data_IF_738201700064
#
_entry.id   IF_738201700064
#
_cell.length_a   1.000
_cell.length_b   1.000
_cell.length_c   1.000
_cell.angle_alpha   90.00
_cell.angle_beta   90.00
_cell.angle_gamma   90.00
#
_symmetry.space_group_name_H-M   'P 1'
#
loop_
_entity.id
_entity.type
_entity.pdbx_description
1 polymer ?
#
# COMPACT_ATOMS: atom_id res chain seq x y z
N UNK A 1 5.50 -14.56 -6.60
CA UNK A 1 6.58 -14.52 -5.40
C UNK A 1 5.33 -15.24 -4.23
N UNK A 2 5.80 -15.91 -3.62
CA UNK A 2 5.12 -16.47 -2.54
C UNK A 2 5.05 -15.68 -1.10
N UNK A 3 4.35 -14.41 -0.95
CA UNK A 3 4.34 -14.16 0.30
C UNK A 3 4.52 -14.66 1.75
N UNK A 4 3.84 -15.74 1.42
CA UNK A 4 4.67 -16.74 3.10
C UNK A 4 5.67 -17.25 3.17
N UNK A 5 6.44 -17.22 1.97
CA UNK A 5 7.63 -17.68 1.98
C UNK A 5 8.77 -16.80 2.38
N UNK A 6 8.24 -15.46 1.30
CA UNK A 6 9.13 -14.49 2.03
C UNK A 6 9.30 -13.85 3.54
N UNK A 7 8.05 -14.49 4.27
CA UNK A 7 8.12 -14.14 5.90
C UNK A 7 8.53 -14.91 6.63
N UNK A 8 8.92 -16.33 5.73
CA UNK A 8 9.08 -17.11 6.27
C UNK A 8 10.58 -17.16 6.18
N UNK A 9 11.55 -16.23 5.15
CA UNK A 9 12.83 -16.80 5.13
C UNK A 9 13.14 -15.45 6.09
N UNK A 10 12.79 -14.12 6.15
CA UNK A 10 13.12 -12.85 7.27
C UNK A 10 12.90 -13.37 8.51
N UNK A 11 12.20 -14.41 8.94
CA UNK A 11 11.81 -14.98 9.89
C UNK A 11 13.52 -15.95 10.51
N UNK A 12 13.76 -16.52 9.28
CA UNK A 12 14.82 -17.18 9.34
C UNK A 12 15.93 -16.40 10.00
N UNK A 13 16.12 -15.87 8.55
CA UNK A 13 17.52 -14.86 8.71
C UNK A 13 17.33 -14.15 10.37
N UNK A 14 16.24 -13.39 10.73
CA UNK A 14 16.49 -13.42 12.33
C UNK A 14 16.74 -14.59 12.99
N UNK A 15 16.06 -15.15 12.90
CA UNK A 15 16.46 -16.53 14.11
C UNK A 15 18.12 -16.73 14.01
N UNK A 16 18.41 -16.96 13.17
CA UNK A 16 19.73 -17.24 12.79
C UNK A 16 20.70 -16.29 13.04
N UNK A 17 20.15 -14.45 13.33
CA UNK A 17 21.12 -13.46 13.69
C UNK A 17 20.92 -13.36 15.42
N UNK A 18 19.84 -14.05 15.85
CA UNK A 18 19.64 -14.07 17.28
C UNK A 18 19.61 -15.59 18.13
N UNK A 19 21.00 -16.19 17.33
CA UNK A 19 21.49 -17.42 17.71
C UNK A 19 21.29 -17.98 19.27
N UNK A 20 21.82 -16.67 19.89
CA UNK A 20 22.27 -16.82 21.51
C UNK A 20 21.30 -16.40 22.16
N UNK A 21 19.94 -16.24 22.09
CA UNK A 21 18.63 -15.93 22.58
C UNK A 21 17.43 -16.71 21.97
N UNK A 22 17.63 -17.36 20.85
CA UNK A 22 16.48 -18.09 20.39
C UNK A 22 16.94 -19.56 20.14
N UNK A 23 16.87 -20.62 20.93
CA UNK A 23 17.55 -22.02 20.67
C UNK A 23 16.80 -22.26 19.33
N UNK A 24 18.25 -22.80 18.45
CA UNK A 24 18.06 -22.78 16.92
C UNK A 24 17.46 -24.47 16.99
N UNK A 25 17.48 -25.55 18.31
CA UNK A 25 17.35 -26.60 18.47
C UNK A 25 15.76 -26.82 18.25
N UNK A 26 14.74 -25.96 18.88
CA UNK A 26 13.41 -25.93 18.79
C UNK A 26 12.98 -25.28 17.85
N UNK A 27 13.79 -24.23 17.00
CA UNK A 27 12.97 -23.50 16.22
C UNK A 27 13.47 -23.64 14.85
N UNK A 28 14.23 -24.37 14.61
CA UNK A 28 14.94 -25.41 13.25
C UNK A 28 13.44 -26.15 12.85
N UNK A 29 13.10 -26.90 13.44
CA UNK A 29 11.88 -28.36 13.16
C UNK A 29 10.63 -27.03 12.91
N UNK A 30 9.94 -26.41 13.86
CA UNK A 30 9.36 -25.43 13.46
C UNK A 30 9.42 -24.46 12.19
N UNK A 31 10.36 -24.22 11.76
CA UNK A 31 10.36 -22.93 10.64
C UNK A 31 10.78 -24.14 9.29
N UNK A 32 10.97 -25.55 9.60
CA UNK A 32 11.16 -26.62 8.28
C UNK A 32 9.23 -26.73 7.99
N UNK A 33 8.69 -27.34 9.33
CA UNK A 33 7.92 -27.63 8.91
C UNK A 33 6.95 -26.17 8.46
N UNK A 34 7.03 -25.37 9.12
CA UNK A 34 6.30 -24.15 8.10
C UNK A 34 6.21 -24.16 6.73
N UNK A 35 7.69 -24.24 6.71
CA UNK A 35 8.36 -23.84 4.78
C UNK A 35 7.48 -25.47 4.28
N UNK A 36 7.36 -26.80 5.26
CA UNK A 36 6.59 -27.83 4.20
C UNK A 36 4.88 -27.40 4.10
N UNK A 37 4.81 -26.78 5.11
CA UNK A 37 2.97 -26.29 5.08
C UNK A 37 2.37 -25.16 3.67
N UNK A 38 3.27 -24.18 3.88
CA UNK A 38 3.50 -23.21 2.52
C UNK A 38 3.41 -23.40 1.31
N UNK A 39 4.68 -24.74 1.36
CA UNK A 39 4.92 -25.18 -0.50
C UNK A 39 4.00 -26.27 -0.45
N UNK A 40 3.04 -26.73 0.30
CA UNK A 40 2.47 -28.42 0.21
C UNK A 40 1.54 -28.56 -1.57
N UNK A 41 1.97 -29.45 -2.12
CA UNK A 41 1.14 -29.70 -3.50
C UNK A 41 0.30 -30.64 -3.02
N UNK A 42 -0.89 -30.71 -3.70
CA UNK A 42 -1.98 -31.86 -4.18
C UNK A 42 -2.02 -32.00 -5.53
N UNK A 43 -2.20 -33.21 -5.51
CA UNK A 43 -2.20 -34.01 -7.24
C UNK A 43 -3.74 -33.94 -7.36
N UNK A 44 -4.18 -33.50 -7.83
CA UNK A 44 -5.60 -33.60 -8.70
C UNK A 44 -5.92 -34.52 -9.43
N UNK A 45 -6.68 -35.43 -9.87
CA UNK A 45 -7.15 -36.53 -10.62
C UNK A 45 -7.23 -37.71 -10.14
N UNK A 46 -7.49 -38.54 -11.58
CA UNK A 46 -7.95 -39.99 -11.09
C UNK A 46 -7.53 -40.95 -10.24
N UNK A 47 -7.79 -41.16 -9.41
CA UNK A 47 -7.16 -42.34 -8.41
C UNK A 47 -6.92 -43.72 -8.82
N UNK A 48 -6.34 -44.08 -9.65
CA UNK A 48 -6.59 -45.79 -10.39
C UNK A 48 -5.89 -46.58 -8.89
N UNK A 49 -6.47 -47.59 -8.74
CA UNK A 49 -5.86 -48.67 -8.16
C UNK A 49 -5.61 -49.58 -8.68
N UNK A 50 -4.33 -49.89 -9.41
CA UNK A 50 -3.71 -51.06 -10.06
C UNK A 50 -3.76 -52.23 -8.59
N UNK A 51 -4.63 -53.30 -8.58
CA UNK A 51 -4.25 -54.57 -8.08
C UNK A 51 -3.89 -55.64 -8.50
N UNK A 52 -2.71 -55.58 -8.85
CA UNK A 52 -1.65 -56.41 -9.63
C UNK A 52 -2.08 -57.67 -8.60
N UNK A 53 -2.78 -58.60 -9.20
CA UNK A 53 -2.60 -60.35 -8.32
C UNK A 53 -1.98 -61.44 -9.32
N UNK A 54 -0.64 -61.52 -8.84
CA UNK A 54 0.18 -62.60 -9.60
C UNK A 54 -0.23 -64.26 -8.94
N UNK A 55 -1.83 -64.86 -9.94
CA UNK A 55 -1.56 -65.75 -9.35
C UNK A 55 -1.42 -67.25 -9.50
N UNK A 56 -0.52 -67.63 -8.67
CA UNK A 56 -0.29 -69.07 -8.20
C UNK A 56 -1.11 -70.10 -7.45
N UNK A 57 -2.22 -70.75 -8.22
CA UNK A 57 -3.29 -72.01 -7.31
C UNK A 57 -2.65 -72.31 -6.50
N UNK A 58 -2.95 -72.82 -5.17
CA UNK A 58 -2.66 -74.00 -4.64
C UNK A 58 -3.80 -73.39 -3.29
N UNK A 59 -4.35 -74.59 -2.92
CA UNK A 59 -5.72 -73.63 -1.30
C UNK A 59 -5.07 -74.64 -0.04
N UNK A 60 -5.04 -73.51 0.65
CA UNK A 60 -5.78 -74.36 2.11
C UNK A 60 -6.51 -72.75 2.84
N UNK A 61 -8.00 -73.41 3.14
CA UNK A 61 -8.38 -72.38 3.54
C UNK A 61 -8.05 -71.34 4.50
N UNK A 62 -8.38 -70.31 4.91
CA UNK A 62 -8.19 -69.50 6.10
C UNK A 62 -9.71 -68.57 6.49
N UNK A 63 -10.18 -69.14 7.82
CA UNK A 63 -10.79 -68.48 7.99
C UNK A 63 -10.61 -67.34 9.21
N UNK A 64 -10.59 -66.20 8.63
CA UNK A 64 -10.68 -64.53 8.90
C UNK A 64 -11.68 -63.83 9.33
N UNK A 65 -12.68 -63.78 10.45
CA UNK A 65 -13.56 -62.82 10.40
C UNK A 65 -13.05 -61.51 10.62
N UNK A 66 -12.81 -60.79 9.39
CA UNK A 66 -13.02 -58.91 10.28
C UNK A 66 -14.11 -57.94 9.94
N UNK A 67 -14.36 -57.77 11.72
CA UNK A 67 -14.82 -56.50 11.41
C UNK A 67 -14.05 -55.42 11.73
N UNK A 68 -15.17 -54.40 10.70
CA UNK A 68 -14.12 -53.08 10.34
C UNK A 68 -14.65 -51.78 11.48
N UNK A 69 -13.53 -51.28 12.34
CA UNK A 69 -13.68 -50.21 13.06
C UNK A 69 -12.72 -49.42 13.02
N UNK A 70 -12.44 -48.20 12.23
CA UNK A 70 -11.41 -47.10 12.74
C UNK A 70 -10.79 -46.89 14.06
N UNK A 71 -9.89 -47.60 14.81
CA UNK A 71 -9.07 -46.72 15.37
C UNK A 71 -7.84 -48.23 15.92
N UNK A 72 -6.64 -47.83 15.59
CA UNK A 72 -5.35 -48.35 16.27
C UNK A 72 -5.71 -49.76 16.51
N UNK A 73 -4.88 -50.56 16.35
CA UNK A 73 -4.24 -51.93 16.73
C UNK A 73 -3.13 -52.90 16.31
N UNK A 74 -2.06 -52.40 16.95
CA UNK A 74 -0.23 -53.04 16.94
C UNK A 74 -0.94 -54.34 16.90
N UNK A 75 -0.77 -55.54 15.83
CA UNK A 75 -1.16 -56.83 15.45
C UNK A 75 0.39 -57.85 15.57
N UNK A 76 0.99 -57.89 16.61
CA UNK A 76 2.28 -59.05 16.70
C UNK A 76 1.96 -60.19 16.02
N UNK A 77 1.65 -60.89 15.40
CA UNK A 77 1.77 -62.73 14.56
C UNK A 77 3.57 -62.45 14.25
N UNK A 78 3.15 -63.58 15.18
CA UNK A 78 5.22 -64.45 15.13
C UNK A 78 3.93 -65.80 13.81
N UNK A 79 5.07 -65.67 12.45
CA UNK A 79 4.67 -66.34 11.91
C UNK A 79 6.01 -66.64 11.36
N UNK A 80 6.47 -68.22 11.40
CA UNK A 80 7.41 -68.74 10.76
C UNK A 80 6.87 -69.32 9.47
N UNK A 81 7.24 -68.50 8.42
CA UNK A 81 7.00 -68.88 7.01
C UNK A 81 7.08 -67.96 6.14
N UNK A 82 7.51 -68.07 4.76
CA UNK A 82 7.61 -67.25 3.30
C UNK A 82 7.00 -66.39 3.19
N UNK A 83 8.14 -64.92 3.38
CA UNK A 83 7.24 -63.71 3.12
C UNK A 83 6.56 -63.61 1.62
N UNK A 84 5.14 -63.56 1.57
CA UNK A 84 4.35 -62.42 0.38
C UNK A 84 4.57 -61.38 0.22
N UNK A 85 5.06 -60.69 -0.83
CA UNK A 85 5.92 -59.31 -0.78
C UNK A 85 4.30 -58.52 -1.61
N UNK A 86 3.44 -57.87 -0.78
CA UNK A 86 2.20 -57.60 -1.53
C UNK A 86 2.84 -56.25 -1.57
N UNK A 87 3.23 -55.72 -3.12
CA UNK A 87 3.40 -54.20 -3.49
C UNK A 87 2.25 -53.77 -4.07
N UNK A 88 1.43 -52.72 -3.27
CA UNK A 88 0.68 -52.26 -3.89
C UNK A 88 1.21 -51.18 -4.44
N UNK A 89 0.79 -50.95 -5.93
CA UNK A 89 1.76 -49.27 -6.36
C UNK A 89 0.36 -49.26 -6.43
N UNK A 90 0.02 -47.23 -6.05
CA UNK A 90 -0.84 -46.37 -5.97
C UNK A 90 -0.25 -45.76 -7.10
N UNK A 91 -0.66 -45.31 -8.30
CA UNK A 91 -0.38 -44.85 -9.02
C UNK A 91 -1.79 -43.23 -9.27
N UNK A 92 -1.26 -42.15 -9.17
CA UNK A 92 -2.09 -41.01 -8.81
C UNK A 92 -1.85 -40.31 -9.92
N UNK A 93 -2.56 -40.34 -10.84
CA UNK A 93 -1.92 -39.69 -12.15
C UNK A 93 -3.19 -38.39 -12.06
N UNK A 94 -2.64 -36.93 -12.51
CA UNK A 94 -3.07 -36.07 -12.07
C UNK A 94 -2.56 -34.34 -12.34
N UNK A 95 -3.08 -33.46 -12.67
CA UNK A 95 -2.20 -31.88 -12.36
C UNK A 95 -2.11 -31.93 -11.14
N UNK A 96 -0.54 -31.39 -10.66
CA UNK A 96 -0.69 -30.87 -9.64
C UNK A 96 -1.26 -29.64 -9.07
N UNK A 97 -1.50 -29.35 -7.98
CA UNK A 97 -2.20 -28.17 -7.45
C UNK A 97 -1.81 -27.27 -6.28
N UNK A 98 -1.22 -26.63 -6.33
CA UNK A 98 -0.61 -26.04 -4.88
C UNK A 98 -2.01 -25.60 -3.78
N UNK A 99 -2.08 -26.22 -2.88
CA UNK A 99 -3.00 -26.04 -1.78
C UNK A 99 -2.10 -25.76 -0.43
N UNK A 100 -3.54 -24.56 -0.03
CA UNK A 100 -2.38 -23.75 1.22
C UNK A 100 -3.83 -24.39 2.97
N UNK A 101 -2.93 -24.78 3.09
CA UNK A 101 -3.75 -25.78 4.47
C UNK A 101 -3.55 -24.55 5.47
N UNK A 102 -4.40 -23.41 5.39
CA UNK A 102 -4.38 -22.20 6.89
C UNK A 102 -4.48 -22.66 8.50
N UNK A 103 -5.15 -23.92 8.37
CA UNK A 103 -4.90 -24.19 10.14
C UNK A 103 -3.63 -24.68 10.34
N UNK A 104 -2.82 -25.02 9.31
CA UNK A 104 -0.90 -25.83 9.42
C UNK A 104 -0.34 -24.35 9.95
N UNK A 105 -0.80 -23.82 8.80
CA UNK A 105 0.19 -22.10 8.78
C UNK A 105 0.21 -21.63 9.55
N UNK A 106 -1.22 -21.52 10.61
CA UNK A 106 -1.69 -20.57 11.89
C UNK A 106 -0.62 -21.75 13.17
N UNK A 107 -0.49 -22.82 13.15
CA UNK A 107 0.03 -23.22 14.24
C UNK A 107 1.23 -23.30 14.15
N UNK A 108 2.10 -23.10 12.74
CA UNK A 108 3.79 -23.18 13.14
C UNK A 108 3.52 -21.39 13.30
N UNK A 109 3.06 -20.48 12.70
CA UNK A 109 3.37 -19.15 12.58
C UNK A 109 2.84 -18.90 14.59
N UNK A 110 2.30 -19.64 15.29
CA UNK A 110 1.64 -19.12 16.88
C UNK A 110 3.43 -19.91 17.20
N UNK A 111 3.49 -20.72 16.80
CA UNK A 111 4.71 -21.48 17.43
C UNK A 111 5.87 -20.79 17.45
N UNK A 112 6.01 -20.16 16.16
CA UNK A 112 7.25 -19.19 15.87
C UNK A 112 6.85 -17.66 16.83
N UNK A 113 6.38 -17.86 17.15
CA UNK A 113 5.41 -15.97 18.06
C UNK A 113 5.63 -16.18 19.38
N UNK A 114 4.94 -17.08 19.41
CA UNK A 114 5.77 -18.34 21.08
C UNK A 114 6.93 -18.15 21.75
N UNK A 115 8.17 -18.91 20.41
CA UNK A 115 9.40 -18.30 20.59
C UNK A 115 10.00 -17.10 20.73
N UNK A 116 9.65 -16.46 20.20
CA UNK A 116 9.95 -14.93 19.96
C UNK A 116 10.10 -14.84 21.25
N UNK A 117 9.15 -15.11 22.39
CA UNK A 117 9.56 -14.76 23.88
C UNK A 117 8.74 -13.01 24.17
N UNK A 118 8.17 -12.94 23.41
CA UNK A 118 6.91 -11.87 23.85
C UNK A 118 7.42 -11.01 22.94
N UNK A 119 7.92 -11.06 21.69
CA UNK A 119 8.19 -10.04 20.83
C UNK A 119 6.90 -10.36 19.73
N UNK A 120 6.64 -9.21 18.89
CA UNK A 120 5.68 -8.93 18.01
C UNK A 120 5.91 -9.29 16.53
N UNK A 121 5.23 -9.96 15.90
CA UNK A 121 5.96 -10.04 14.11
C UNK A 121 4.97 -9.01 13.34
N UNK A 122 5.56 -7.76 13.04
CA UNK A 122 5.39 -6.81 11.98
C UNK A 122 5.36 -7.36 10.09
N UNK A 123 4.39 -7.65 10.17
CA UNK A 123 4.45 -7.90 8.36
C UNK A 123 3.93 -6.97 7.82
N UNK A 124 4.84 -5.75 7.21
CA UNK A 124 4.63 -4.60 6.59
C UNK A 124 4.71 -4.92 4.77
N UNK A 125 3.51 -4.73 3.81
CA UNK A 125 3.48 -5.01 2.67
C UNK A 125 3.80 -3.36 2.25
N UNK A 126 4.52 -3.34 1.65
CA UNK A 126 4.58 -1.67 0.76
C UNK A 126 3.72 -2.30 -0.41
N UNK A 127 4.12 -1.03 -1.38
CA UNK A 127 3.40 -1.39 -2.74
C UNK A 127 2.59 -1.70 -3.43
N UNK A 128 1.41 -2.05 -1.98
CA UNK A 128 0.35 -3.29 -2.48
C UNK A 128 -0.28 -3.47 -4.09
N UNK A 129 -0.32 -1.98 -4.77
CA UNK A 129 -0.78 -1.54 -6.23
C UNK A 129 0.07 -2.23 -6.84
N UNK A 130 1.17 -3.23 -7.28
CA UNK A 130 2.38 -3.92 -7.46
C UNK A 130 1.63 -4.84 -7.99
N UNK A 131 0.77 -5.80 -6.92
CA UNK A 131 0.29 -6.62 -7.05
C UNK A 131 -0.80 -6.78 -8.61
N UNK A 132 -1.02 -7.42 -9.15
CA UNK A 132 -2.41 -7.30 -10.18
C UNK A 132 -3.60 -7.32 -9.56
N UNK A 133 -4.44 -6.43 -9.93
CA UNK A 133 -5.87 -6.45 -9.82
C UNK A 133 -6.55 -7.32 -9.64
N UNK A 134 -6.60 -8.46 -10.20
CA UNK A 134 -7.06 -9.35 -10.40
C UNK A 134 -6.77 -10.63 -9.07
N UNK A 135 -5.19 -10.12 -8.77
CA UNK A 135 -4.65 -11.20 -7.77
C UNK A 135 -4.93 -10.84 -6.45
N UNK A 136 -4.45 -9.32 -6.14
CA UNK A 136 -5.00 -8.79 -4.45
C UNK A 136 -5.65 -8.97 -3.74
N UNK A 137 -7.33 -9.14 -3.87
CA UNK A 137 -7.95 -10.33 -3.10
C UNK A 137 -7.75 -11.69 -2.91
N UNK A 138 -7.02 -12.52 -3.84
CA UNK A 138 -6.57 -13.66 -3.48
C UNK A 138 -5.62 -13.57 -1.97
N UNK A 139 -3.95 -12.54 -2.24
CA UNK A 139 -3.61 -12.55 -1.02
C UNK A 139 -4.12 -11.59 0.23
N UNK A 140 -5.50 -10.92 -0.50
CA UNK A 140 -5.81 -10.35 0.96
C UNK A 140 -6.32 -11.35 1.42
N UNK A 141 -7.00 -12.50 1.09
CA UNK A 141 -7.66 -13.58 1.85
C UNK A 141 -6.74 -14.54 2.39
N UNK A 142 -5.87 -14.37 1.23
CA UNK A 142 -4.40 -15.70 1.91
C UNK A 142 -3.90 -14.70 3.73
N UNK A 143 -3.74 -13.94 3.75
CA UNK A 143 -2.81 -13.30 4.78
C UNK A 143 -3.91 -13.14 6.04
N UNK A 144 -5.87 -12.81 5.38
CA UNK A 144 -6.93 -13.02 6.60
C UNK A 144 -6.99 -13.55 7.38
N UNK A 145 -6.91 -15.30 6.60
CA UNK A 145 -6.84 -16.36 7.08
C UNK A 145 -5.51 -17.04 7.86
N UNK A 146 -4.52 -16.46 7.26
CA UNK A 146 -3.14 -17.18 8.08
C UNK A 146 -2.80 -16.45 9.38
N UNK A 147 -3.02 -14.94 8.91
CA UNK A 147 -2.05 -14.21 9.90
C UNK A 147 -2.85 -13.49 10.61
N UNK A 148 -3.60 -12.42 10.45
CA UNK A 148 -4.88 -12.23 11.06
C UNK A 148 -5.11 -12.61 12.51
N UNK A 149 -5.88 -13.74 12.55
CA UNK A 149 -6.07 -14.69 13.67
C UNK A 149 -4.96 -15.01 14.77
N UNK A 150 -3.54 -14.12 14.33
CA UNK A 150 -2.78 -14.50 15.41
C UNK A 150 -2.44 -13.58 16.04
N UNK A 151 -2.23 -14.12 17.76
CA UNK A 151 -2.27 -13.55 18.43
C UNK A 151 -0.45 -12.40 18.29
N UNK A 152 -0.27 -11.46 18.47
CA UNK A 152 1.44 -10.67 18.71
C UNK A 152 1.54 -10.60 17.17
N UNK A 153 0.57 -10.09 15.78
CA UNK A 153 0.94 -10.03 15.06
C UNK A 153 0.26 -9.15 14.40
N UNK A 154 1.28 -8.17 13.55
CA UNK A 154 0.57 -6.86 12.83
C UNK A 154 1.02 -6.99 11.63
N UNK A 155 -0.06 -6.46 10.47
CA UNK A 155 -0.04 -6.94 9.61
C UNK A 155 -0.36 -5.19 9.30
N UNK A 156 0.30 -4.89 8.35
CA UNK A 156 0.60 -3.20 7.47
C UNK A 156 0.55 -3.44 6.48
N UNK A 157 -0.88 -2.97 5.28
CA UNK A 157 -0.26 -2.91 3.83
C UNK A 157 -0.24 -1.44 3.71
N UNK A 158 0.98 -0.83 3.12
CA UNK A 158 1.01 0.19 2.14
C UNK A 158 0.14 0.13 0.68
N UNK A 159 -0.97 1.14 0.55
CA UNK A 159 -2.13 0.47 -0.42
C UNK A 159 -2.45 1.87 -1.24
N UNK A 160 -2.56 1.81 -2.27
CA UNK A 160 -3.06 3.22 -3.07
C UNK A 160 -4.21 3.36 -3.85
N UNK A 161 -5.78 3.54 -2.84
CA UNK A 161 -7.05 3.99 -2.65
C UNK A 161 -7.57 3.68 -4.20
N UNK A 162 -7.33 4.32 -5.30
CA UNK A 162 -7.51 3.64 -6.65
C UNK A 162 -6.78 2.74 -7.69
N UNK A 163 -5.67 2.20 -6.79
CA UNK A 163 -5.37 1.16 -7.55
C UNK A 163 -5.48 -0.14 -6.71
N UNK A 164 -5.87 -0.21 -5.81
CA UNK A 164 -6.38 -1.23 -4.82
C UNK A 164 -7.73 -1.74 -4.60
N UNK A 165 -7.41 -3.47 -5.10
CA UNK A 165 -9.13 -3.97 -4.77
C UNK A 165 -8.76 -5.31 -3.33
N UNK A 166 -9.39 -4.90 -2.49
CA UNK A 166 -9.41 -5.50 -1.49
C UNK A 166 -9.91 -7.15 -1.53
N UNK A 167 -10.95 -7.03 -2.50
CA UNK A 167 -12.21 -7.81 -1.73
C UNK A 167 -12.61 -7.87 -3.37
N UNK A 168 -13.66 -9.84 -3.96
CA UNK A 168 -14.27 -9.96 -4.59
C UNK A 168 -15.26 -10.51 -4.26
N UNK A 169 -16.36 -10.43 -4.11
CA UNK A 169 -17.56 -10.91 -3.53
C UNK A 169 -18.27 -11.81 -4.78
N UNK A 170 -18.40 -12.78 -3.64
CA UNK A 170 -18.97 -14.45 -4.80
C UNK A 170 -20.58 -14.60 -4.51
N UNK A 171 -21.52 -14.32 -3.78
CA UNK A 171 -22.23 -14.04 -3.11
C UNK A 171 -22.73 -13.31 -2.23
N UNK A 172 -23.79 -13.29 -1.86
CA UNK A 172 -24.14 -11.78 -0.74
C UNK A 172 -23.67 -11.77 0.60
N UNK A 173 -23.34 -13.25 0.57
CA UNK A 173 -22.40 -13.60 2.05
C UNK A 173 -20.95 -13.91 1.62
N UNK A 174 -20.63 -14.65 0.59
CA UNK A 174 -19.61 -14.67 0.25
C UNK A 174 -18.49 -13.42 0.16
N UNK A 175 -17.28 -13.98 0.39
CA UNK A 175 -16.57 -12.97 -0.19
C UNK A 175 -14.82 -13.23 -0.39
N UNK A 176 -13.98 -13.72 -0.89
CA UNK A 176 -12.60 -13.74 -0.88
C UNK A 176 -11.99 -12.17 -1.02
N UNK A 177 -10.95 -12.38 -0.26
CA UNK A 177 -10.18 -11.00 0.35
C UNK A 177 -10.02 -10.43 1.70
N UNK A 178 -10.30 -9.29 1.76
CA UNK A 178 -10.28 -8.26 2.97
C UNK A 178 -11.14 -7.00 2.60
N UNK A 179 -12.20 -7.16 4.19
CA UNK A 179 -13.41 -6.48 3.68
C UNK A 179 -13.17 -5.18 5.07
N UNK A 180 -12.30 -3.67 4.23
CA UNK A 180 -12.10 -2.48 5.12
C UNK A 180 -12.97 -1.94 5.62
N UNK A 181 -12.95 -1.92 7.09
CA UNK A 181 -13.63 -1.42 8.29
C UNK A 181 -14.34 -3.05 8.81
N UNK A 182 -14.18 -4.02 8.57
CA UNK A 182 -14.68 -5.32 9.29
C UNK A 182 -13.52 -5.82 9.23
N UNK A 183 -12.75 -5.92 8.64
CA UNK A 183 -11.22 -6.94 8.95
C UNK A 183 -9.77 -6.37 9.01
N UNK A 184 -10.28 -5.14 8.44
CA UNK A 184 -8.61 -4.01 8.69
C UNK A 184 -9.12 -2.33 9.06
N UNK A 185 -8.43 -1.94 9.69
CA UNK A 185 -8.75 -0.18 9.61
C UNK A 185 -7.53 0.41 8.23
N UNK A 186 -8.24 1.21 7.99
CA UNK A 186 -7.65 1.89 6.83
C UNK A 186 -6.97 3.41 7.42
N UNK A 187 -6.08 3.80 7.54
CA UNK A 187 -5.29 5.37 7.68
C UNK A 187 -4.92 6.22 6.88
N UNK A 188 -5.66 7.19 6.48
CA UNK A 188 -5.50 7.97 4.89
C UNK A 188 -4.21 8.69 5.93
N UNK A 189 -2.86 8.43 4.92
CA UNK A 189 -1.83 9.18 5.07
C UNK A 189 -2.07 10.66 4.92
N UNK A 190 -3.00 11.13 3.96
CA UNK A 190 -2.82 12.19 3.55
C UNK A 190 -3.12 13.59 4.29
N UNK A 191 -4.52 13.02 5.56
CA UNK A 191 -4.87 13.45 6.25
C UNK A 191 -3.93 14.55 7.68
N UNK A 192 -2.46 13.89 7.61
CA UNK A 192 -1.52 14.39 8.56
C UNK A 192 -0.79 14.79 7.91
N UNK A 193 0.02 14.27 6.35
CA UNK A 193 1.18 14.79 5.71
C UNK A 193 0.59 15.93 4.67
N UNK A 194 -0.56 15.95 4.32
CA UNK A 194 -0.70 16.88 3.67
C UNK A 194 -0.95 18.57 4.02
N UNK A 195 -0.20 19.30 3.80
CA UNK A 195 -0.15 21.01 4.74
C UNK A 195 -1.64 21.34 4.57
N UNK A 196 -2.19 21.19 3.56
CA UNK A 196 -3.78 21.92 3.39
C UNK A 196 -4.37 21.29 3.99
N UNK A 197 -4.64 19.92 4.26
CA UNK A 197 -5.47 19.25 5.53
C UNK A 197 -5.01 19.78 6.71
N UNK A 198 -4.20 19.47 7.28
CA UNK A 198 -3.49 19.67 8.35
C UNK A 198 -2.06 20.18 8.54
N UNK A 199 -1.75 21.94 8.77
CA UNK A 199 -0.95 22.12 8.59
C UNK A 199 0.20 21.94 9.75
N UNK A 200 -0.44 22.15 11.24
CA UNK A 200 0.25 21.35 12.09
C UNK A 200 0.85 20.11 12.38
N UNK A 201 -0.19 18.89 12.22
CA UNK A 201 0.33 17.91 11.75
C UNK A 201 1.35 17.11 10.82
N UNK A 202 1.21 18.16 8.99
CA UNK A 202 2.10 18.34 8.21
C UNK A 202 3.78 18.75 8.27
N UNK A 203 3.14 19.79 9.40
CA UNK A 203 4.97 20.69 9.96
C UNK A 203 5.59 19.58 11.27
N UNK A 204 4.95 19.12 11.67
CA UNK A 204 5.79 18.22 13.16
C UNK A 204 6.10 16.77 12.41
N UNK A 205 5.41 16.44 11.09
CA UNK A 205 5.68 14.94 10.75
C UNK A 205 6.84 15.92 9.90
N UNK A 206 7.14 16.54 9.01
CA UNK A 206 8.26 16.74 8.29
C UNK A 206 9.38 17.41 9.32
N UNK A 207 8.99 17.88 10.39
CA UNK A 207 10.25 18.25 11.20
C UNK A 207 11.04 17.09 12.04
N UNK A 208 10.37 16.17 12.08
CA UNK A 208 10.64 14.47 12.86
C UNK A 208 11.46 13.68 11.61
N UNK A 209 11.01 14.05 10.35
CA UNK A 209 11.31 13.14 9.40
C UNK A 209 12.74 13.50 8.60
N UNK A 210 12.93 14.79 9.00
CA UNK A 210 14.38 15.52 8.58
C UNK A 210 14.98 15.61 9.86
N UNK A 211 14.74 15.33 10.74
CA UNK A 211 15.42 15.34 12.41
C UNK A 211 15.99 13.89 12.28
N UNK A 212 14.90 12.59 12.31
CA UNK A 212 15.58 11.26 12.09
C UNK A 212 16.57 10.92 10.95
N UNK A 213 16.29 11.77 9.77
CA UNK A 213 17.01 11.16 8.24
C UNK A 213 18.36 12.43 8.59
N UNK A 214 18.44 13.41 8.79
CA UNK A 214 19.34 14.29 8.69
C UNK A 214 20.27 13.98 10.06
N UNK A 215 20.40 14.07 11.40
CA UNK A 215 20.71 14.13 12.23
C UNK A 215 22.12 13.34 12.68
N UNK A 216 21.49 11.92 12.19
CA UNK A 216 22.19 10.72 12.53
C UNK A 216 23.73 10.83 11.70
N UNK A 217 23.90 11.42 10.35
CA UNK A 217 24.85 11.59 9.69
C UNK A 217 25.57 12.76 9.83
N UNK A 218 25.49 14.25 11.07
CA UNK A 218 25.73 15.01 11.48
C UNK A 218 27.08 14.66 12.31
N UNK A 219 28.09 15.17 12.16
CA UNK A 219 28.82 15.10 13.09
C UNK A 219 28.84 14.95 14.86
N UNK A 220 29.32 14.72 16.01
CA UNK A 220 28.89 15.07 16.89
C UNK A 220 29.05 15.85 17.42
N UNK A 221 30.06 17.01 16.84
CA UNK A 221 30.15 18.62 17.31
C UNK A 221 28.51 19.11 17.46
N UNK A 222 27.97 19.18 16.17
CA UNK A 222 27.10 19.64 15.53
C UNK A 222 25.53 18.79 15.67
N UNK A 223 25.84 18.08 15.83
CA UNK A 223 24.14 16.87 16.08
C UNK A 223 23.19 18.06 16.68
N UNK A 224 21.90 17.83 16.41
CA UNK A 224 20.73 18.32 17.65
C UNK A 224 20.55 17.42 18.45
N UNK A 225 20.30 17.83 19.95
CA UNK A 225 20.12 17.47 20.97
C UNK A 225 18.43 17.18 20.76
N UNK A 226 17.92 17.89 20.52
CA UNK A 226 16.12 18.02 19.68
C UNK A 226 15.89 18.23 18.94
N UNK A 227 14.49 18.15 18.04
CA UNK A 227 13.75 18.35 17.19
C UNK A 227 13.70 20.01 16.81
N UNK A 228 13.22 20.46 17.93
CA UNK A 228 12.96 22.04 17.83
C UNK A 228 14.35 22.91 17.13
N UNK A 229 15.36 22.18 17.46
CA UNK A 229 17.04 23.20 16.87
C UNK A 229 17.02 22.88 15.72
N UNK A 230 16.47 22.23 14.84
CA UNK A 230 16.95 21.46 13.58
C UNK A 230 16.41 22.87 12.85
N UNK A 231 15.25 23.31 12.58
CA UNK A 231 14.31 24.53 11.53
C UNK A 231 15.15 25.21 11.84
N UNK A 232 15.43 26.17 12.89
CA UNK A 232 16.01 27.68 13.21
C UNK A 232 17.46 27.93 12.59
N UNK A 233 17.87 26.24 12.75
CA UNK A 233 19.47 26.44 12.07
C UNK A 233 19.67 25.59 10.31
N UNK A 234 18.59 25.32 10.40
CA UNK A 234 18.48 25.03 8.47
C UNK A 234 17.50 25.87 7.73
N UNK A 235 16.95 26.48 8.05
CA UNK A 235 15.82 27.71 7.51
C UNK A 235 16.16 28.91 7.96
N UNK A 236 16.12 29.91 7.05
CA UNK A 236 15.88 31.18 7.16
C UNK A 236 15.11 31.81 8.21
N UNK A 237 13.99 31.02 8.32
CA UNK A 237 12.47 31.69 8.78
C UNK A 237 11.66 30.06 8.83
N UNK A 238 10.61 30.66 10.06
CA UNK A 238 9.68 29.17 10.40
C UNK A 238 8.54 29.03 8.62
N UNK A 239 8.68 30.52 8.10
CA UNK A 239 7.51 30.72 6.78
C UNK A 239 8.22 30.01 5.29
N UNK A 240 9.74 29.82 5.56
CA UNK A 240 10.56 28.90 4.79
C UNK A 240 10.61 27.28 5.19
N UNK A 241 10.40 27.14 5.90
CA UNK A 241 9.76 25.14 6.40
C UNK A 241 8.88 25.56 6.22
N UNK A 242 7.70 26.08 6.37
CA UNK A 242 5.92 25.82 6.12
C UNK A 242 5.79 26.09 4.53
N UNK A 243 6.60 27.11 3.36
CA UNK A 243 6.62 26.55 2.44
C UNK A 243 7.53 25.42 1.70
N UNK A 244 8.56 24.94 2.30
CA UNK A 244 8.94 23.64 2.02
C UNK A 244 7.85 22.88 2.14
N UNK A 245 7.46 22.29 3.54
CA UNK A 245 6.44 21.30 3.52
C UNK A 245 5.30 21.57 2.53
N UNK A 246 4.72 22.59 2.44
CA UNK A 246 3.92 22.77 1.24
C UNK A 246 4.31 22.45 0.13
N UNK A 247 5.52 22.84 -0.40
CA UNK A 247 5.63 22.02 -2.11
C UNK A 247 6.49 20.79 -1.90
N UNK A 248 6.03 19.98 -0.85
CA UNK A 248 6.06 18.42 -0.82
C UNK A 248 4.44 17.82 -1.50
N UNK A 249 3.63 18.71 -1.21
CA UNK A 249 2.20 18.08 -1.54
C UNK A 249 1.97 16.60 -0.26
N UNK A 250 2.60 17.06 1.18
CA UNK A 250 2.23 15.16 2.14
C UNK A 250 3.27 14.28 1.21
N UNK A 251 4.35 14.46 0.14
CA UNK A 251 4.93 13.32 0.03
C UNK A 251 6.47 13.34 0.18
N UNK A 252 6.95 12.54 1.42
CA UNK A 252 8.29 12.15 2.18
C UNK A 252 9.32 12.37 0.66
N UNK A 253 8.92 11.40 -0.15
CA UNK A 253 9.88 11.29 -1.38
C UNK A 253 10.67 12.24 -1.38
N UNK A 254 9.55 13.18 -2.58
CA UNK A 254 9.55 14.85 -3.13
C UNK A 254 10.24 15.88 -1.87
N UNK A 255 9.97 15.39 -0.33
CA UNK A 255 10.42 16.94 0.56
C UNK A 255 12.49 16.37 0.24
N UNK A 256 12.76 15.18 0.23
CA UNK A 256 14.03 14.79 0.22
C UNK A 256 14.44 15.28 -1.09
N UNK A 257 14.06 15.21 -1.80
CA UNK A 257 14.54 15.99 -3.54
C UNK A 257 14.66 17.40 -3.27
N UNK A 258 13.20 17.84 -2.65
CA UNK A 258 13.48 19.27 -3.19
C UNK A 258 14.79 19.32 -2.01
N UNK A 259 14.62 18.92 -0.56
CA UNK A 259 15.58 19.61 -0.01
C UNK A 259 16.96 19.15 -0.40
N UNK A 260 17.09 18.44 -0.67
CA UNK A 260 18.44 18.30 -1.25
C UNK A 260 18.88 19.55 -2.63
N UNK A 261 17.97 19.49 -3.26
CA UNK A 261 18.19 20.56 -4.23
C UNK A 261 18.13 22.17 -3.44
N UNK A 262 17.49 22.37 -2.37
CA UNK A 262 17.58 23.87 -1.76
C UNK A 262 19.11 23.56 -1.12
N UNK A 263 19.03 22.67 -0.53
CA UNK A 263 20.65 22.96 0.35
C UNK A 263 22.05 23.00 -0.81
N UNK A 264 21.38 22.31 -1.62
CA UNK A 264 22.50 22.56 -3.10
C UNK A 264 22.66 24.27 -3.50
N UNK A 265 21.64 24.79 -3.73
CA UNK A 265 21.82 26.18 -3.99
C UNK A 265 21.77 26.50 -2.59
N UNK A 266 21.47 26.44 -1.49
CA UNK A 266 21.62 27.44 -0.38
C UNK A 266 23.43 27.65 -0.14
N UNK A 267 23.87 26.41 -0.12
CA UNK A 267 25.54 26.13 -0.03
C UNK A 267 25.83 25.91 1.47
N UNK A 268 26.82 27.14 1.83
CA UNK A 268 26.80 27.27 3.46
C UNK A 268 25.45 28.38 4.33
N UNK A 269 24.77 28.88 3.32
CA UNK A 269 23.66 29.50 3.68
C UNK A 269 22.43 28.43 4.71
N UNK A 270 21.46 29.62 5.23
CA UNK A 270 20.17 28.97 5.67
C UNK A 270 19.52 28.84 4.27
N UNK A 271 18.31 27.38 4.40
CA UNK A 271 17.54 27.53 3.29
C UNK A 271 16.45 28.75 3.05
N UNK A 272 16.37 29.55 1.95
CA UNK A 272 15.13 30.70 2.08
C UNK A 272 14.30 29.93 0.92
N UNK A 273 13.18 31.13 1.09
CA UNK A 273 11.79 30.71 0.52
C UNK A 273 12.48 30.55 -1.52
N UNK A 274 13.59 31.70 -1.69
CA UNK A 274 13.39 31.45 -2.95
C UNK A 274 14.11 30.07 -3.37
N UNK A 275 14.97 29.59 -2.26
CA UNK A 275 15.92 28.34 -2.62
C UNK A 275 14.66 26.89 -2.80
N UNK A 276 13.88 27.33 -2.19
CA UNK A 276 12.49 26.09 -1.74
C UNK A 276 11.82 26.07 -3.12
N UNK A 277 11.30 27.21 -3.55
CA UNK A 277 10.48 27.54 -4.60
C UNK A 277 11.03 26.97 -5.94
N UNK A 278 12.40 27.63 -6.29
CA UNK A 278 13.07 27.15 -7.15
C UNK A 278 13.74 25.90 -7.13
N UNK A 279 13.52 25.11 -6.21
CA UNK A 279 13.85 23.94 -6.17
C UNK A 279 12.59 22.75 -6.41
N UNK A 280 11.21 23.33 -5.85
CA UNK A 280 10.07 22.30 -6.16
C UNK A 280 10.01 22.37 -7.63
N UNK A 281 9.89 24.21 -8.26
CA UNK A 281 10.37 23.88 -9.89
C UNK A 281 11.31 22.48 -10.51
N UNK A 282 12.29 22.98 -10.25
CA UNK A 282 13.05 21.93 -10.88
C UNK A 282 12.73 20.59 -10.75
N UNK A 283 12.06 20.03 -9.40
CA UNK A 283 11.28 18.75 -9.29
C UNK A 283 10.48 18.44 -10.11
N UNK A 284 9.45 19.19 -10.33
CA UNK A 284 8.32 19.34 -11.13
C UNK A 284 8.69 19.00 -12.56
N UNK A 285 9.76 20.38 -13.18
CA UNK A 285 9.88 20.04 -14.43
C UNK A 285 10.85 18.78 -14.85
N UNK A 286 11.63 18.49 -14.15
CA UNK A 286 12.80 17.19 -14.57
C UNK A 286 12.14 15.85 -14.03
N UNK A 287 11.24 15.70 -13.17
CA UNK A 287 10.41 14.24 -13.01
C UNK A 287 9.68 14.66 -13.31
N UNK A 288 7.91 15.52 -12.71
CA UNK A 288 6.92 14.57 -13.13
C UNK A 288 6.29 15.52 -14.13
N UNK A 289 6.76 16.28 -15.28
CA UNK A 289 6.40 17.05 -16.25
C UNK A 289 6.66 16.10 -17.51
N UNK A 290 7.94 15.53 -17.05
CA UNK A 290 8.53 14.13 -18.08
C UNK A 290 7.85 13.16 -17.98
N UNK A 291 7.12 12.77 -16.98
CA UNK A 291 6.32 11.71 -16.56
C UNK A 291 4.93 11.83 -17.59
N UNK A 292 4.30 12.86 -17.53
CA UNK A 292 2.92 13.74 -17.90
C UNK A 292 3.24 13.51 -18.89
N UNK A 293 4.70 14.18 -19.79
CA UNK A 293 4.60 14.19 -21.20
C UNK A 293 4.55 12.71 -21.86
N UNK A 294 4.96 11.59 -21.40
CA UNK A 294 4.60 10.18 -21.37
C UNK A 294 3.18 9.85 -22.51
N UNK A 295 2.16 10.63 -22.15
CA UNK A 295 0.98 9.78 -22.50
C UNK A 295 0.85 11.09 -23.36
N UNK A 296 -0.49 10.81 -24.41
CA UNK A 296 -0.25 11.63 -25.38
C UNK A 296 -1.87 12.75 -24.65
N UNK A 297 -1.80 13.70 -25.51
CA UNK A 297 -2.86 15.07 -24.17
C UNK A 297 -2.30 14.99 -23.20
N UNK A 298 -1.91 14.75 -22.69
CA UNK A 298 -1.91 14.80 -20.79
C UNK A 298 -1.59 16.26 -20.37
N UNK A 299 -0.17 16.44 -21.19
CA UNK A 299 0.35 17.38 -21.10
C UNK A 299 -0.36 18.84 -21.32
N UNK A 300 -1.24 18.80 -22.48
CA UNK A 300 -1.88 19.65 -23.41
C UNK A 300 -3.43 19.84 -22.01
N UNK A 301 -3.66 18.70 -21.60
CA UNK A 301 -4.91 19.15 -20.92
C UNK A 301 -4.41 19.36 -19.48
N UNK A 302 -3.01 19.14 -19.08
CA UNK A 302 -2.57 19.65 -17.52
C UNK A 302 -2.35 21.24 -17.64
N UNK A 303 -1.79 22.12 -19.10
CA UNK A 303 -1.91 22.91 -18.90
C UNK A 303 -3.03 23.71 -19.15
N UNK A 304 -4.13 23.16 -19.90
CA UNK A 304 -5.16 24.23 -19.92
C UNK A 304 -6.07 24.02 -18.72
N UNK A 305 -5.96 22.63 -17.73
CA UNK A 305 -6.39 22.77 -16.35
C UNK A 305 -5.98 23.89 -15.46
N UNK A 306 -4.23 24.48 -15.57
CA UNK A 306 -3.58 25.06 -15.24
C UNK A 306 -4.05 26.84 -15.29
N UNK A 307 -4.55 27.10 -16.71
CA UNK A 307 -4.66 28.00 -17.03
C UNK A 307 -6.20 28.28 -16.63
N UNK A 308 -7.08 27.40 -17.23
CA UNK A 308 -8.48 27.86 -16.15
C UNK A 308 -8.52 28.08 -14.66
N UNK A 309 -7.96 27.35 -13.61
CA UNK A 309 -8.17 26.95 -12.65
C UNK A 309 -7.11 28.54 -12.04
N UNK A 310 -5.93 28.01 -12.24
CA UNK A 310 -5.09 29.07 -11.85
C UNK A 310 -4.76 30.70 -12.51
N UNK A 311 -4.97 30.46 -13.76
CA UNK A 311 -4.44 32.07 -14.19
C UNK A 311 -6.47 32.69 -14.53
N UNK A 312 -7.78 32.25 -14.82
CA UNK A 312 -8.69 32.38 -14.54
C UNK A 312 -9.50 32.38 -12.88
N UNK A 313 -9.01 31.64 -12.21
CA UNK A 313 -10.18 31.50 -11.43
C UNK A 313 -9.38 32.07 -10.03
N UNK A 314 -8.03 32.05 -10.48
CA UNK A 314 -6.86 32.46 -9.30
C UNK A 314 -7.37 31.48 -7.88
N UNK A 315 -7.69 30.11 -8.44
CA UNK A 315 -7.85 29.60 -7.47
C UNK A 315 -6.64 27.54 -7.69
N UNK A 316 -6.44 26.91 -6.88
CA UNK A 316 -5.66 25.92 -7.05
C UNK A 316 -6.57 24.29 -6.83
N UNK A 317 -7.78 24.45 -6.66
CA UNK A 317 -8.86 23.32 -6.93
C UNK A 317 -9.70 23.17 -7.60
N UNK A 318 -9.75 22.29 -8.53
CA UNK A 318 -11.40 22.13 -8.85
C UNK A 318 -12.58 21.00 -8.82
N UNK A 319 -13.51 20.98 -9.66
CA UNK A 319 -14.56 19.71 -9.85
C UNK A 319 -14.73 19.47 -10.52
N UNK A 320 -14.76 18.03 -10.84
CA UNK A 320 -15.04 17.03 -11.58
C UNK A 320 -16.20 16.18 -11.17
N UNK A 321 -17.16 15.88 -11.95
CA UNK A 321 -18.24 14.90 -11.91
C UNK A 321 -17.83 13.35 -11.28
N UNK A 322 -18.20 13.01 -10.24
CA UNK A 322 -17.70 11.48 -9.73
C UNK A 322 -18.25 10.49 -10.94
N UNK A 323 -19.16 10.51 -11.72
CA UNK A 323 -19.40 10.11 -12.49
C UNK A 323 -18.45 9.90 -14.28
N UNK A 324 -17.97 10.96 -14.55
CA UNK A 324 -16.80 11.15 -15.37
C UNK A 324 -15.83 10.33 -15.02
N UNK A 325 -16.01 9.63 -16.27
CA UNK A 325 -14.73 8.45 -16.40
C UNK A 325 -13.90 9.12 -17.59
N UNK A 326 -12.10 9.86 -16.71
CA UNK A 326 -11.34 10.09 -17.88
C UNK A 326 -9.97 10.00 -17.58
N UNK A 327 -9.50 9.10 -18.55
CA UNK A 327 -8.49 8.34 -18.55
C UNK A 327 -7.19 9.09 -18.42
N UNK A 328 -7.02 10.32 -19.14
CA UNK A 328 -5.86 11.49 -19.02
C UNK A 328 -6.03 11.95 -17.50
N UNK A 329 -7.44 12.40 -16.93
CA UNK A 329 -7.57 12.42 -15.34
C UNK A 329 -7.10 11.77 -14.36
N UNK A 330 -7.50 10.54 -14.42
CA UNK A 330 -6.81 9.44 -13.50
C UNK A 330 -4.79 9.43 -13.97
N UNK A 331 -4.52 9.22 -15.20
CA UNK A 331 -3.21 9.56 -15.51
C UNK A 331 -2.35 10.67 -14.68
N UNK A 332 -2.96 11.68 -15.18
CA UNK A 332 -2.20 12.90 -13.84
C UNK A 332 -2.66 12.90 -12.96
N UNK A 333 -3.34 12.59 -12.27
CA UNK A 333 -3.51 12.22 -10.75
C UNK A 333 -2.46 10.98 -10.48
N UNK A 334 -2.52 9.95 -10.92
CA UNK A 334 -1.13 8.92 -10.98
C UNK A 334 -0.07 9.46 -10.91
N UNK A 335 0.36 10.81 -11.65
CA UNK A 335 1.83 11.30 -12.41
C UNK A 335 1.74 12.36 -11.37
N UNK A 336 1.13 12.18 -9.98
CA UNK A 336 1.15 13.09 -8.93
C UNK A 336 0.90 14.49 -9.29
N UNK A 337 0.00 14.87 -10.20
CA UNK A 337 0.58 16.50 -10.79
C UNK A 337 -0.94 16.63 -10.32
N UNK A 338 -2.11 16.08 -10.02
CA UNK A 338 -3.19 16.50 -9.29
C UNK A 338 -3.36 15.46 -8.28
N UNK A 339 -3.87 16.23 -7.27
CA UNK A 339 -4.48 15.45 -5.85
C UNK A 339 -5.75 15.31 -5.77
N UNK A 340 -6.53 14.21 -5.03
CA UNK A 340 -7.44 14.09 -4.62
C UNK A 340 -7.88 14.50 -3.14
N UNK A 341 -8.09 15.99 -3.15
CA UNK A 341 -8.89 16.16 -1.71
C UNK A 341 -10.02 15.51 -1.04
N UNK A 342 -11.14 15.25 -1.71
CA UNK A 342 -12.45 14.84 -1.10
C UNK A 342 -13.53 14.56 -2.13
N UNK A 343 -13.96 13.03 -1.86
CA UNK A 343 -14.68 12.41 -2.93
C UNK A 343 -16.17 12.30 -2.66
N UNK A 344 -16.90 12.26 -3.68
CA UNK A 344 -18.59 12.29 -3.50
C UNK A 344 -19.20 13.76 -2.78
N UNK A 345 -18.34 14.58 -2.82
CA UNK A 345 -19.27 16.26 -2.24
C UNK A 345 -20.18 16.58 -3.31
N UNK A 346 -21.39 17.37 -2.63
CA UNK A 346 -22.36 17.66 -3.14
C UNK A 346 -22.42 19.28 -3.80
N UNK A 347 -22.59 19.37 -5.31
CA UNK A 347 -22.48 20.80 -5.78
C UNK A 347 -23.87 21.44 -5.60
N UNK A 348 -23.47 22.84 -5.51
CA UNK A 348 -24.39 23.88 -5.67
C UNK A 348 -24.97 24.07 -6.58
N UNK A 349 -24.62 23.69 -7.68
CA UNK A 349 -24.87 23.82 -9.22
C UNK A 349 -26.12 23.14 -9.74
N UNK A 350 -26.10 21.48 -9.41
CA UNK A 350 -27.17 20.14 -9.82
C UNK A 350 -27.27 19.32 -8.68
N UNK A 351 -28.33 19.43 -8.41
CA UNK A 351 -29.11 18.82 -7.43
C UNK A 351 -28.92 17.12 -7.73
N UNK A 352 -28.47 16.49 -6.73
CA UNK A 352 -28.35 15.03 -7.36
C UNK A 352 -26.75 14.68 -7.87
N UNK A 353 -26.03 15.27 -8.91
CA UNK A 353 -24.80 15.42 -8.27
C UNK A 353 -23.72 15.23 -7.88
N UNK A 354 -23.11 14.84 -7.48
CA UNK A 354 -21.70 14.24 -6.59
C UNK A 354 -20.66 14.46 -7.89
N UNK A 355 -19.57 15.30 -6.68
CA UNK A 355 -18.07 15.62 -7.52
C UNK A 355 -17.22 15.22 -7.08
N UNK A 356 -16.17 14.71 -7.22
CA UNK A 356 -14.81 14.83 -6.96
C UNK A 356 -13.70 15.84 -6.69
N UNK A 357 -13.25 16.31 -5.66
CA UNK A 357 -12.15 17.62 -5.62
C UNK A 357 -10.65 17.21 -5.74
N UNK A 358 -10.53 17.48 -6.70
CA UNK A 358 -8.82 17.96 -7.48
C UNK A 358 -8.21 18.77 -6.76
N UNK A 359 -7.23 19.23 -6.25
CA UNK A 359 -5.95 20.21 -6.58
C UNK A 359 -4.84 20.03 -7.14
N UNK A 360 -4.45 21.10 -7.71
CA UNK A 360 -3.29 21.53 -8.30
C UNK A 360 -1.78 21.33 -7.62
N UNK A 361 -0.72 20.10 -8.17
CA UNK A 361 0.21 20.21 -7.76
C UNK A 361 1.08 21.40 -7.49
N UNK A 362 1.63 21.90 -6.44
CA UNK A 362 2.20 22.83 -6.35
C UNK A 362 3.56 23.23 -7.17
N UNK A 363 4.21 22.59 -7.49
CA UNK A 363 5.33 22.58 -8.72
C UNK A 363 4.65 22.77 -9.80
N UNK A 364 3.44 23.11 -10.39
CA UNK A 364 2.87 23.42 -11.89
C UNK A 364 2.70 24.66 -11.63
N UNK A 365 2.46 25.55 -10.26
CA UNK A 365 2.31 26.91 -10.08
C UNK A 365 3.26 27.56 -9.12
N UNK A 366 4.33 27.30 -8.95
CA UNK A 366 5.28 28.07 -8.26
C UNK A 366 5.76 29.21 -9.00
N UNK A 367 6.00 29.27 -10.21
CA UNK A 367 6.26 30.29 -11.00
C UNK A 367 5.53 31.58 -11.02
N UNK A 368 3.92 31.15 -10.96
CA UNK A 368 2.85 32.42 -11.01
C UNK A 368 2.91 33.08 -9.16
N UNK A 369 3.29 32.38 -8.15
CA UNK A 369 3.29 33.05 -6.60
C UNK A 369 3.77 34.20 -6.82
N UNK A 370 4.66 34.69 -7.23
CA UNK A 370 5.38 36.39 -7.63
C UNK A 370 4.05 37.04 -8.42
N UNK A 371 3.25 36.52 -8.97
CA UNK A 371 2.41 37.03 -10.00
C UNK A 371 1.39 37.46 -9.65
N UNK A 372 0.51 38.73 -10.16
CA UNK A 372 -1.01 38.91 -10.22
C UNK A 372 -2.05 37.63 -10.61
N UNK A 373 -1.74 36.40 -10.72
CA UNK A 373 -1.87 35.21 -10.70
C UNK A 373 -1.90 34.09 -9.79
N UNK A 374 -1.34 34.56 -8.73
CA UNK A 374 -0.78 33.50 -7.47
C UNK A 374 -2.43 33.13 -6.71
N UNK A 375 -2.63 32.03 -6.92
CA UNK A 375 -3.53 31.14 -6.10
C UNK A 375 -3.83 31.65 -4.89
N UNK A 376 -4.99 31.90 -4.96
CA UNK A 376 -5.16 33.10 -3.59
C UNK A 376 -5.93 31.91 -2.28
N UNK A 377 -6.35 30.67 -2.64
CA UNK A 377 -6.75 29.87 -1.47
C UNK A 377 -7.17 28.45 -2.74
N UNK A 378 -7.87 27.56 -2.13
CA UNK A 378 -8.20 25.88 -2.61
C UNK A 378 -9.62 26.83 -3.37
N UNK A 379 -10.72 27.06 -3.42
CA UNK A 379 -11.19 28.18 -4.21
C UNK A 379 -12.01 29.08 -3.34
N UNK A 380 -12.90 30.01 -4.04
CA UNK A 380 -14.13 30.94 -4.01
C UNK A 380 -14.98 30.60 -3.23
N UNK A 381 -15.74 31.04 -1.91
CA UNK A 381 -16.33 30.24 -1.51
C UNK A 381 -17.76 31.91 -1.08
N UNK A 382 -18.70 32.13 -1.38
CA UNK A 382 -19.89 32.65 -0.27
C UNK A 382 -19.84 33.02 0.99
N UNK A 383 -19.49 33.54 1.89
CA UNK A 383 -19.04 33.54 3.18
C UNK A 383 -20.70 35.02 4.02
N UNK A 384 -20.61 34.95 5.15
CA UNK A 384 -21.75 36.25 5.30
C UNK A 384 -20.46 36.91 5.03
N UNK A 385 -19.65 37.43 4.77
CA UNK A 385 -18.99 38.58 4.66
C UNK A 385 -18.86 38.60 3.07
N UNK A 386 -19.44 37.72 2.64
CA UNK A 386 -18.91 38.36 1.14
C UNK A 386 -17.94 36.81 0.64
N UNK A 387 -17.57 37.09 -0.67
CA UNK A 387 -17.07 35.73 -1.68
C UNK A 387 -15.19 36.39 -1.27
N UNK A 388 -15.00 34.93 -0.55
CA UNK A 388 -13.19 34.98 0.25
C UNK A 388 -13.15 33.55 -0.24
N UNK A 389 -11.78 33.26 -0.31
CA UNK A 389 -10.90 32.28 -0.84
C UNK A 389 -10.70 31.53 0.73
N UNK A 390 -11.05 30.16 0.37
CA UNK A 390 -11.10 29.38 1.66
C UNK A 390 -9.51 28.13 1.49
N UNK A 391 -9.17 27.81 2.61
CA UNK A 391 -7.80 27.16 2.29
C UNK A 391 -7.83 26.13 2.95
N UNK A 392 -8.61 25.71 3.83
CA UNK A 392 -9.20 24.02 4.37
C UNK A 392 -10.58 23.47 3.31
N UNK A 393 -10.81 22.51 3.17
CA UNK A 393 -11.85 21.69 2.72
C UNK A 393 -13.06 21.93 3.69
N UNK A 394 -14.06 22.83 3.08
CA UNK A 394 -15.33 23.05 3.51
C UNK A 394 -15.79 21.75 3.81
N UNK A 395 -17.17 21.71 5.19
CA UNK A 395 -18.25 20.63 4.90
C UNK A 395 -18.70 20.70 4.22
N UNK A 396 -19.29 22.40 3.30
CA UNK A 396 -20.11 22.45 2.54
C UNK A 396 -19.60 23.12 1.50
N UNK A 397 -19.64 22.25 0.35
CA UNK A 397 -18.94 22.63 -1.14
C UNK A 397 -20.18 23.07 -2.16
N UNK A 398 -21.38 23.67 -1.37
CA UNK A 398 -22.23 24.34 -1.65
C UNK A 398 -21.96 25.56 -1.87
N UNK A 399 -21.41 26.32 -1.13
CA UNK A 399 -20.84 27.59 -0.69
C UNK A 399 -20.15 28.19 -2.32
N UNK A 400 -19.02 26.89 -2.77
CA UNK A 400 -18.25 26.83 -3.87
C UNK A 400 -18.49 27.89 -4.89
N UNK A 401 -18.52 28.64 -6.12
CA UNK A 401 -18.37 28.79 -7.08
C UNK A 401 -18.04 28.58 -8.45
N UNK A 402 -18.29 28.14 -9.68
CA UNK A 402 -17.24 28.06 -10.92
C UNK A 402 -16.19 27.43 -10.52
N UNK A 403 -16.14 26.42 -9.67
CA UNK A 403 -15.01 25.55 -10.11
C UNK A 403 -15.38 24.32 -10.68
N UNK A 404 -16.26 23.62 -10.96
CA UNK A 404 -16.34 22.84 -11.85
C UNK A 404 -15.82 22.55 -13.15
N UNK A 405 -15.01 21.90 -13.48
CA UNK A 405 -14.31 21.63 -14.63
C UNK A 405 -14.64 21.30 -15.56
N UNK A 406 -15.04 21.57 -17.12
CA UNK A 406 -16.36 20.78 -17.92
C UNK A 406 -14.89 20.43 -18.86
N UNK A 407 -14.60 19.01 -18.58
CA UNK A 407 -13.78 18.31 -19.54
C UNK A 407 -14.24 18.31 -21.06
N UNK A 408 -15.28 18.38 -21.37
CA UNK A 408 -16.11 18.66 -23.19
C UNK A 408 -14.88 19.44 -24.05
N UNK A 409 -14.95 21.10 -23.14
CA UNK A 409 -14.37 22.22 -23.45
C UNK A 409 -12.72 22.02 -24.30
N UNK A 410 -12.26 21.05 -23.18
CA UNK A 410 -10.56 20.88 -23.67
C UNK A 410 -10.84 19.77 -25.30
N UNK A 411 -11.62 18.88 -24.97
CA UNK A 411 -11.79 17.60 -26.07
C UNK A 411 -12.29 18.69 -27.20
N UNK A 412 -13.25 19.35 -27.38
CA UNK A 412 -13.62 20.36 -28.34
C UNK A 412 -13.28 21.49 -28.78
N UNK A 413 -12.35 21.89 -28.31
CA UNK A 413 -10.52 22.85 -28.40
C UNK A 413 -9.73 21.57 -29.30
N UNK A 414 -9.68 20.28 -29.10
CA UNK A 414 -8.63 19.38 -29.68
C UNK A 414 -9.00 18.95 -30.97
N UNK A 415 -10.70 18.85 -31.26
CA UNK A 415 -10.81 17.92 -32.61
C UNK A 415 -10.97 19.23 -33.44
#
# INVERSE_FOLDING_TARGET
VDVLSAIHDQVLDFVLLNDDTIDLSQAGPILENLANAITEVTVVGEIEHEHTTEGNTEGKGSTSLDVNTEKIGVSTSISSGESQRRIARRLVTGIEKHRIHFPSIQVYFNKIIELLGGKELWVILDEWAEVPLELQPFLGDLLRRSLFPLFGTTVKIGAIDHRSNFRVAKSSSEYIGIEVGADVTSINLDEYMVFDNNEELALEFFENLLFKHVNPHLPPQIKFSQVKFLIPNTFTQVGAFSEFVRSTEGVPRDAINILVNAALKARKDKISMIHIRDSARIWYTRDKEKSVASKENALPLLRWIIDEVISHRIARAFLIPTDTSNELIDFLFDSRVLHLIKQSVAGQDKPGIRYNVFSIDYGCYVDLINTKRAPQGLFQAETENGVEFIQVPVNDYRAIRRAILDLDEFYEKSA
#
